data_IF_904737499064
#
_entry.id   IF_904737499064
#
_cell.length_a   1.000
_cell.length_b   1.000
_cell.length_c   1.000
_cell.angle_alpha   90.00
_cell.angle_beta   90.00
_cell.angle_gamma   90.00
#
_symmetry.space_group_name_H-M   'P 1'
#
loop_
_entity.id
_entity.type
_entity.pdbx_description
1 polymer ?
#
# COMPACT_ATOMS: atom_id res chain seq x y z
N UNK A 1 44.47 -14.61 -70.32
CA UNK A 1 44.58 -12.95 -69.32
C UNK A 1 44.38 -14.24 -68.19
N UNK A 2 45.37 -13.81 -67.35
CA UNK A 2 45.70 -14.62 -66.02
C UNK A 2 45.63 -13.67 -65.21
N UNK A 3 45.00 -13.49 -64.27
CA UNK A 3 44.04 -12.98 -62.74
C UNK A 3 44.83 -13.31 -61.60
N UNK A 4 45.65 -12.61 -61.36
CA UNK A 4 46.47 -13.49 -60.02
C UNK A 4 45.57 -12.83 -58.78
N UNK A 5 45.18 -13.68 -57.60
CA UNK A 5 45.22 -13.46 -56.58
C UNK A 5 46.30 -13.58 -55.34
N UNK A 6 45.78 -12.21 -54.71
CA UNK A 6 47.26 -12.38 -53.17
C UNK A 6 46.26 -12.70 -52.51
N UNK A 7 46.69 -13.45 -51.29
CA UNK A 7 46.02 -13.39 -50.47
C UNK A 7 46.37 -12.65 -49.02
N UNK A 8 45.60 -12.13 -48.46
CA UNK A 8 45.65 -10.99 -47.20
C UNK A 8 45.71 -11.76 -45.77
N UNK A 9 47.02 -11.27 -45.27
CA UNK A 9 47.62 -11.94 -44.31
C UNK A 9 46.77 -11.12 -42.85
N UNK A 10 46.10 -12.26 -41.86
CA UNK A 10 45.10 -11.60 -40.76
C UNK A 10 45.90 -11.41 -39.60
N UNK A 11 46.37 -10.09 -39.54
CA UNK A 11 47.15 -10.03 -37.94
C UNK A 11 46.10 -10.47 -36.77
N UNK A 12 46.67 -11.79 -35.97
CA UNK A 12 45.72 -11.35 -34.58
C UNK A 12 46.31 -10.31 -33.36
N UNK A 13 45.33 -9.89 -32.98
CA UNK A 13 46.44 -9.02 -32.08
C UNK A 13 45.96 -9.58 -30.80
N UNK A 14 46.89 -9.81 -30.01
CA UNK A 14 46.46 -10.24 -28.75
C UNK A 14 46.16 -8.75 -27.19
N UNK A 15 45.22 -9.79 -27.06
CA UNK A 15 44.64 -8.93 -25.75
C UNK A 15 45.48 -9.37 -24.46
N UNK A 16 46.34 -8.10 -24.00
CA UNK A 16 46.85 -8.65 -22.43
C UNK A 16 45.65 -8.65 -21.47
N UNK A 17 45.19 -9.49 -21.00
CA UNK A 17 44.45 -9.47 -19.34
C UNK A 17 45.15 -8.81 -18.55
N UNK A 18 44.49 -7.52 -18.16
CA UNK A 18 45.26 -6.72 -16.86
C UNK A 18 45.28 -7.97 -15.54
N UNK A 19 46.38 -8.04 -14.59
CA UNK A 19 46.78 -8.49 -13.50
C UNK A 19 45.42 -8.07 -12.47
N UNK A 20 45.09 -8.81 -11.69
CA UNK A 20 44.20 -8.73 -10.84
C UNK A 20 44.92 -8.36 -9.71
N UNK A 21 44.54 -6.74 -8.87
CA UNK A 21 45.01 -6.32 -7.63
C UNK A 21 44.81 -7.08 -6.98
N UNK A 22 45.16 -6.76 -5.80
CA UNK A 22 45.11 -7.57 -4.67
C UNK A 22 43.89 -6.93 -3.49
N UNK A 23 42.53 -7.07 -2.62
CA UNK A 23 41.56 -6.27 -2.35
C UNK A 23 42.78 -5.86 -0.92
N UNK A 24 41.99 -4.96 -0.38
CA UNK A 24 42.65 -4.24 0.96
C UNK A 24 41.95 -5.01 1.97
N UNK A 25 42.96 -5.38 2.87
CA UNK A 25 42.52 -5.69 4.36
C UNK A 25 41.67 -5.19 5.16
N UNK A 26 40.91 -5.16 5.61
CA UNK A 26 39.30 -4.96 6.46
C UNK A 26 40.40 -4.54 7.85
N UNK A 27 40.44 -2.88 7.72
CA UNK A 27 40.94 -2.10 9.61
C UNK A 27 39.86 -2.25 9.89
N UNK A 28 39.86 -2.68 11.30
CA UNK A 28 38.82 -2.50 12.63
C UNK A 28 39.44 -1.15 12.97
N UNK A 29 37.44 -0.29 13.13
CA UNK A 29 37.27 0.40 13.44
C UNK A 29 37.84 1.01 14.99
N UNK A 30 38.73 1.99 15.16
CA UNK A 30 39.13 2.60 16.46
C UNK A 30 37.87 3.21 16.93
N UNK A 31 37.90 3.11 18.34
CA UNK A 31 36.69 4.17 18.71
C UNK A 31 36.74 5.83 18.66
N UNK A 32 36.29 6.25 17.69
CA UNK A 32 36.30 7.86 18.04
C UNK A 32 35.15 7.97 18.86
N UNK A 33 35.26 9.11 19.77
CA UNK A 33 34.61 10.22 20.15
C UNK A 33 34.51 11.29 19.58
N UNK A 34 33.45 11.15 18.92
CA UNK A 34 33.40 12.42 18.03
C UNK A 34 31.52 12.65 18.50
N UNK A 35 31.83 14.15 18.66
CA UNK A 35 30.71 14.93 18.88
C UNK A 35 29.56 14.89 17.92
N UNK A 36 28.43 14.34 17.81
CA UNK A 36 27.86 14.06 16.77
C UNK A 36 26.84 15.20 17.03
N UNK A 37 26.51 16.00 16.15
CA UNK A 37 25.83 16.57 15.87
C UNK A 37 24.63 16.28 15.55
N UNK A 38 23.02 16.11 16.57
CA UNK A 38 22.31 14.59 16.24
C UNK A 38 21.26 15.26 15.18
N UNK A 39 21.12 14.31 14.61
CA UNK A 39 19.73 13.97 13.37
C UNK A 39 18.94 14.33 14.43
N UNK A 40 17.86 15.15 14.60
CA UNK A 40 17.03 15.41 15.36
C UNK A 40 15.78 14.29 15.19
N UNK A 41 16.10 13.61 16.72
CA UNK A 41 14.80 12.89 17.21
C UNK A 41 13.32 13.74 16.65
N UNK A 42 12.87 13.59 16.54
CA UNK A 42 11.27 13.63 15.48
C UNK A 42 10.81 13.29 17.58
N UNK A 43 10.70 14.26 18.07
CA UNK A 43 10.13 14.26 19.17
C UNK A 43 9.09 14.30 19.04
N UNK A 44 8.04 13.74 19.77
CA UNK A 44 6.39 13.26 19.83
C UNK A 44 6.32 15.13 20.19
N UNK A 45 6.20 15.94 18.91
CA UNK A 45 5.73 17.52 19.53
C UNK A 45 4.43 17.69 19.71
N UNK A 46 3.53 16.73 20.49
CA UNK A 46 2.49 16.26 20.94
C UNK A 46 1.38 17.96 21.24
N UNK A 47 2.43 18.58 21.44
CA UNK A 47 1.89 20.20 21.72
C UNK A 47 2.36 21.27 20.53
N UNK A 48 1.79 20.92 19.31
CA UNK A 48 1.66 22.34 18.17
C UNK A 48 0.89 23.35 18.90
N UNK A 49 1.82 24.43 19.21
CA UNK A 49 1.16 25.76 19.13
C UNK A 49 0.10 26.08 18.65
N UNK A 50 -0.60 27.00 19.12
CA UNK A 50 -1.73 27.49 18.29
C UNK A 50 -1.12 28.03 16.84
N UNK A 51 -2.29 27.66 15.60
CA UNK A 51 -1.84 27.69 14.46
C UNK A 51 -2.59 28.96 13.67
N UNK A 52 -2.30 30.11 13.59
CA UNK A 52 -2.95 31.23 13.03
C UNK A 52 -3.55 30.80 11.68
N UNK A 53 -4.63 31.17 11.47
CA UNK A 53 -5.23 30.70 10.56
C UNK A 53 -6.88 31.56 10.39
N UNK A 54 -6.70 32.52 9.16
CA UNK A 54 -8.32 33.43 8.80
C UNK A 54 -8.24 34.67 9.74
N UNK A 55 -7.57 34.91 10.67
CA UNK A 55 -7.73 35.97 11.42
C UNK A 55 -8.04 35.32 12.84
N UNK A 56 -7.95 34.42 13.54
CA UNK A 56 -7.66 33.73 14.27
C UNK A 56 -7.27 32.44 14.46
N UNK A 57 -7.19 31.54 15.08
CA UNK A 57 -5.98 30.35 15.74
C UNK A 57 -6.98 29.22 15.72
N UNK A 58 -6.40 28.15 14.81
CA UNK A 58 -6.13 26.78 15.23
C UNK A 58 -5.97 25.97 16.65
N UNK A 59 -6.34 25.38 17.31
CA UNK A 59 -5.27 24.78 18.42
C UNK A 59 -5.85 23.31 18.47
N UNK A 60 -5.26 22.52 19.13
CA UNK A 60 -5.12 21.09 18.98
C UNK A 60 -4.46 21.09 20.66
N UNK A 61 -5.62 20.58 21.62
CA UNK A 61 -5.58 20.27 22.88
C UNK A 61 -6.26 19.15 23.52
N UNK A 62 -5.51 18.60 24.73
CA UNK A 62 -5.94 17.48 25.37
C UNK A 62 -6.53 17.49 26.63
N UNK A 63 -7.68 18.38 26.75
CA UNK A 63 -8.67 18.66 27.69
C UNK A 63 -8.30 17.53 29.17
N UNK A 64 -8.13 16.79 29.28
CA UNK A 64 -8.36 15.46 30.13
C UNK A 64 -7.18 14.60 29.67
N UNK A 65 -6.15 14.30 30.94
CA UNK A 65 -5.13 12.88 30.60
C UNK A 65 -5.71 12.09 29.99
N UNK A 66 -5.03 11.21 29.18
CA UNK A 66 -5.28 10.03 27.94
C UNK A 66 -6.85 10.35 27.48
N UNK A 67 -7.47 11.03 27.57
CA UNK A 67 -8.37 11.74 27.09
C UNK A 67 -8.38 11.96 25.47
N UNK A 68 -9.41 12.21 24.46
CA UNK A 68 -9.73 12.71 23.07
C UNK A 68 -8.72 14.37 23.28
N UNK A 69 -8.19 14.12 21.68
CA UNK A 69 -7.14 15.73 21.82
C UNK A 69 -8.70 16.08 20.54
N UNK A 70 -8.79 17.75 21.08
CA UNK A 70 -9.71 18.55 20.45
C UNK A 70 -8.92 19.47 19.65
N UNK A 71 -9.66 19.33 18.37
CA UNK A 71 -9.30 20.58 16.91
C UNK A 71 -10.81 21.66 17.63
N UNK A 72 -9.81 22.75 17.54
CA UNK A 72 -10.87 23.55 17.95
C UNK A 72 -10.45 25.27 16.91
N UNK A 73 -11.15 25.92 16.84
CA UNK A 73 -11.10 27.29 16.18
C UNK A 73 -11.33 28.30 17.33
N UNK A 74 -10.66 29.25 17.75
CA UNK A 74 -10.97 30.48 18.47
C UNK A 74 -11.75 29.79 20.08
N UNK A 75 -11.39 28.10 20.65
CA UNK A 75 -12.49 27.62 21.49
C UNK A 75 -13.59 27.19 20.99
N UNK A 76 -14.22 26.96 19.45
CA UNK A 76 -15.10 26.55 18.77
C UNK A 76 -14.52 25.05 18.61
N UNK A 77 -15.13 24.31 19.29
CA UNK A 77 -14.58 22.58 18.84
C UNK A 77 -14.99 22.29 16.85
N UNK A 78 -14.14 21.51 16.82
CA UNK A 78 -14.45 21.34 15.06
C UNK A 78 -14.62 19.93 14.93
N UNK A 79 -13.63 19.31 15.56
CA UNK A 79 -13.42 17.81 15.58
C UNK A 79 -12.78 17.40 16.94
N UNK A 80 -12.90 15.87 17.38
CA UNK A 80 -12.46 15.50 18.48
C UNK A 80 -11.72 14.02 18.39
N UNK A 81 -10.67 13.11 18.57
CA UNK A 81 -10.25 11.86 18.88
C UNK A 81 -9.36 11.73 19.59
N UNK A 82 -8.72 10.76 19.40
CA UNK A 82 -8.05 10.46 20.71
C UNK A 82 -6.29 10.82 19.58
N UNK A 83 -6.21 10.60 18.33
CA UNK A 83 -5.08 11.56 17.60
C UNK A 83 -6.06 12.32 17.20
N UNK A 84 -5.33 13.68 16.64
CA UNK A 84 -5.45 15.06 16.18
C UNK A 84 -3.93 15.08 15.87
N UNK A 85 -3.76 15.53 14.23
CA UNK A 85 -2.27 16.21 14.30
C UNK A 85 -2.48 17.34 12.95
N UNK A 86 -2.13 18.26 12.68
CA UNK A 86 -2.41 18.79 11.83
C UNK A 86 -1.02 18.72 10.83
N UNK A 87 -1.70 18.65 9.71
CA UNK A 87 -1.02 18.16 8.25
C UNK A 87 -0.43 19.37 7.48
N UNK A 88 -0.89 20.27 7.17
CA UNK A 88 -0.66 21.77 6.65
C UNK A 88 -1.97 22.24 6.38
N UNK A 89 -1.43 23.70 5.90
CA UNK A 89 -2.18 24.74 4.99
C UNK A 89 -1.86 25.29 3.56
N UNK A 90 -2.93 24.44 2.85
CA UNK A 90 -3.13 24.79 1.55
C UNK A 90 -3.69 25.99 0.75
N UNK A 91 -3.54 26.43 -0.53
CA UNK A 91 -4.49 27.32 -1.21
C UNK A 91 -5.26 26.27 -2.10
N UNK A 92 -6.70 26.39 -2.16
CA UNK A 92 -7.68 25.52 -3.10
C UNK A 92 -8.21 26.78 -3.52
N UNK A 93 -8.91 27.33 -5.18
CA UNK A 93 -9.66 28.19 -5.54
C UNK A 93 -9.71 29.45 -4.88
N UNK A 94 -8.24 29.69 -4.83
CA UNK A 94 -8.04 30.96 -3.81
C UNK A 94 -8.29 31.31 -2.44
N UNK A 95 -9.03 29.81 -1.80
CA UNK A 95 -9.45 30.09 -0.33
C UNK A 95 -8.27 29.10 0.27
N UNK A 96 -7.97 29.56 1.64
CA UNK A 96 -6.91 29.00 2.32
C UNK A 96 -7.41 27.98 3.18
N UNK A 97 -6.93 26.89 3.32
CA UNK A 97 -7.51 25.47 3.85
C UNK A 97 -6.78 24.37 4.59
N UNK A 98 -6.77 24.55 5.99
CA UNK A 98 -6.40 23.76 6.70
C UNK A 98 -6.68 22.40 7.36
N UNK A 99 -5.44 21.47 6.64
CA UNK A 99 -5.67 19.96 6.95
C UNK A 99 -5.19 19.39 8.09
N UNK A 100 -6.36 18.38 8.56
CA UNK A 100 -6.10 17.98 9.97
C UNK A 100 -6.17 16.26 9.80
N UNK A 101 -5.26 15.60 10.39
CA UNK A 101 -5.32 13.58 10.37
C UNK A 101 -5.99 13.89 11.62
N UNK A 102 -7.31 12.99 11.53
CA UNK A 102 -8.47 12.90 13.31
C UNK A 102 -8.11 11.17 13.02
N UNK A 103 -7.95 10.28 14.04
CA UNK A 103 -7.99 9.16 14.37
C UNK A 103 -8.24 8.98 15.62
N UNK A 104 -8.54 7.38 15.94
CA UNK A 104 -8.79 7.17 16.97
C UNK A 104 -7.30 6.39 17.52
N UNK A 105 -6.16 6.76 16.83
CA UNK A 105 -4.83 6.23 17.66
C UNK A 105 -4.54 4.67 17.37
N UNK A 106 -5.78 3.82 16.99
CA UNK A 106 -5.67 2.52 16.59
C UNK A 106 -4.95 2.24 15.25
N UNK A 107 -4.40 1.00 14.99
CA UNK A 107 -3.45 0.72 14.15
C UNK A 107 -4.59 0.02 12.36
N UNK A 108 -5.87 -0.22 12.98
CA UNK A 108 -6.74 -1.00 12.52
C UNK A 108 -6.62 0.17 10.96
N UNK A 109 -7.44 1.50 11.26
CA UNK A 109 -7.62 1.99 10.46
C UNK A 109 -7.45 3.17 10.00
N UNK A 110 -6.66 3.71 8.97
CA UNK A 110 -5.75 5.73 8.76
C UNK A 110 -6.93 6.38 9.50
N UNK A 111 -6.24 8.05 9.79
CA UNK A 111 -7.30 9.14 10.01
C UNK A 111 -8.15 9.24 9.35
N UNK A 112 -9.09 9.58 9.93
CA UNK A 112 -10.23 10.90 8.67
C UNK A 112 -9.36 12.00 8.27
N UNK A 113 -9.20 12.71 7.43
CA UNK A 113 -9.20 13.91 6.94
C UNK A 113 -10.28 14.91 7.21
N UNK A 114 -10.28 15.90 8.87
CA UNK A 114 -10.98 17.30 8.73
C UNK A 114 -10.19 18.01 7.76
N UNK A 115 -11.05 19.01 7.18
CA UNK A 115 -10.65 20.04 5.92
C UNK A 115 -11.37 21.44 6.78
N UNK A 116 -10.75 22.22 6.79
CA UNK A 116 -11.15 23.22 7.68
C UNK A 116 -10.67 24.72 6.74
N UNK A 117 -11.71 25.62 6.30
CA UNK A 117 -11.75 26.83 5.76
C UNK A 117 -12.47 27.92 5.74
N UNK A 118 -12.76 28.44 5.70
CA UNK A 118 -13.84 30.00 6.02
C UNK A 118 -13.89 30.81 4.36
N UNK A 119 -14.74 30.71 4.13
CA UNK A 119 -15.88 31.48 3.70
C UNK A 119 -15.82 32.60 3.14
N UNK A 120 -15.77 33.61 2.03
CA UNK A 120 -15.29 34.64 1.81
C UNK A 120 -16.64 35.52 2.85
N UNK A 121 -16.45 36.10 3.89
CA UNK A 121 -17.30 37.14 4.62
C UNK A 121 -18.66 36.06 5.71
N UNK A 122 -17.66 34.97 5.50
CA UNK A 122 -18.65 33.90 6.07
C UNK A 122 -17.49 33.61 7.57
N UNK A 123 -18.51 32.70 7.98
CA UNK A 123 -18.02 31.89 9.42
C UNK A 123 -16.84 30.48 9.21
N UNK A 124 -15.70 30.30 10.01
CA UNK A 124 -15.36 28.75 9.74
C UNK A 124 -15.87 27.50 9.52
N UNK A 125 -15.54 27.05 8.86
CA UNK A 125 -16.21 25.96 8.47
C UNK A 125 -15.46 24.59 8.58
N UNK A 126 -15.70 23.10 8.78
CA UNK A 126 -14.89 22.26 8.32
C UNK A 126 -15.98 20.83 7.67
N UNK A 127 -15.34 20.41 7.27
CA UNK A 127 -15.52 18.68 7.14
C UNK A 127 -14.54 17.59 6.99
N UNK A 128 -15.11 16.68 7.71
CA UNK A 128 -14.63 15.56 7.50
C UNK A 128 -14.53 14.56 6.57
N UNK A 129 -13.36 13.70 5.90
CA UNK A 129 -13.25 13.23 5.04
C UNK A 129 -12.71 11.85 5.39
N UNK A 130 -13.96 10.69 5.08
CA UNK A 130 -13.67 9.39 5.65
C UNK A 130 -14.17 8.19 4.42
N UNK A 131 -13.92 7.36 4.35
CA UNK A 131 -14.51 6.66 3.86
C UNK A 131 -14.18 4.69 3.99
N UNK A 132 -15.46 4.09 4.08
CA UNK A 132 -15.93 3.10 4.92
C UNK A 132 -15.65 2.69 6.61
N UNK A 133 -15.38 3.88 6.57
CA UNK A 133 -15.69 4.20 8.14
C UNK A 133 -13.71 4.01 8.81
N UNK A 134 -13.25 3.62 8.10
CA UNK A 134 -11.88 3.73 8.07
C UNK A 134 -10.54 4.13 7.62
N UNK A 135 -11.10 5.80 7.87
CA UNK A 135 -10.23 7.23 7.34
C UNK A 135 -10.15 7.47 5.60
N UNK A 136 -9.36 8.27 5.99
CA UNK A 136 -9.80 8.99 4.32
C UNK A 136 -8.42 8.45 3.40
N UNK A 137 -8.03 8.18 2.42
CA UNK A 137 -7.21 8.37 1.38
C UNK A 137 -6.73 9.29 1.59
N UNK A 138 -4.94 9.44 1.29
CA UNK A 138 -3.95 10.52 1.18
C UNK A 138 -4.57 11.58 0.15
N UNK A 139 -4.68 12.25 0.57
CA UNK A 139 -4.80 13.81 -0.11
C UNK A 139 -4.08 14.44 -0.90
N UNK A 140 -4.37 14.80 -2.54
CA UNK A 140 -3.68 15.07 -3.21
C UNK A 140 -4.15 16.20 -3.23
N UNK A 141 -3.58 17.38 -3.71
CA UNK A 141 -4.14 18.66 -3.72
C UNK A 141 -3.63 19.28 -4.55
N UNK A 142 -4.87 19.94 -5.98
CA UNK A 142 -4.91 20.61 -6.65
C UNK A 142 -4.59 22.36 -6.89
N UNK A 143 -4.79 23.05 -7.96
CA UNK A 143 -4.91 24.77 -7.75
C UNK A 143 -6.69 24.81 -7.19
N UNK A 144 -7.41 23.49 -7.48
CA UNK A 144 -8.92 23.59 -7.35
C UNK A 144 -9.75 22.85 -6.53
N UNK A 145 -9.13 21.64 -6.30
CA UNK A 145 -9.71 21.11 -5.51
C UNK A 145 -8.62 20.11 -4.65
N UNK A 146 -9.07 19.53 -3.94
CA UNK A 146 -8.72 18.38 -2.70
C UNK A 146 -8.94 16.94 -3.28
N UNK A 147 -8.06 16.00 -4.01
CA UNK A 147 -8.56 14.81 -4.61
C UNK A 147 -8.13 14.04 -3.15
N UNK A 148 -9.36 13.17 -3.15
CA UNK A 148 -8.86 11.62 -2.07
C UNK A 148 -9.27 10.42 -2.94
N UNK A 149 -8.05 9.89 -3.49
CA UNK A 149 -7.81 8.92 -4.06
C UNK A 149 -7.64 7.09 -3.23
N UNK A 150 -8.98 6.43 -3.72
CA UNK A 150 -8.55 4.82 -2.61
C UNK A 150 -7.48 4.21 -2.89
N UNK A 151 -7.08 3.44 -2.43
CA UNK A 151 -6.17 2.45 -2.90
C UNK A 151 -6.96 1.35 -3.17
N UNK A 152 -7.00 0.46 -4.53
CA UNK A 152 -8.06 -0.47 -5.22
C UNK A 152 -7.24 -1.25 -4.72
N UNK A 153 -7.49 -2.71 -4.32
CA UNK A 153 -7.29 -4.02 -4.30
C UNK A 153 -8.36 -5.40 -5.18
N UNK A 154 -7.24 -5.61 -5.78
CA UNK A 154 -8.24 -7.14 -6.52
C UNK A 154 -9.66 -7.03 -6.24
N UNK A 155 -10.75 -6.81 -7.23
CA UNK A 155 -11.98 -6.88 -7.26
C UNK A 155 -12.71 -5.66 -6.53
N UNK A 156 -11.73 -4.85 -6.37
CA UNK A 156 -12.50 -3.37 -5.90
C UNK A 156 -13.21 -2.43 -6.96
N UNK A 157 -14.24 -2.21 -6.33
CA UNK A 157 -14.46 -0.67 -6.91
C UNK A 157 -15.10 0.51 -6.12
N UNK A 158 -14.22 1.44 -5.83
CA UNK A 158 -14.31 2.76 -4.99
C UNK A 158 -14.65 4.19 -5.62
N UNK A 159 -15.48 4.82 -4.54
CA UNK A 159 -15.05 6.32 -5.16
C UNK A 159 -13.97 6.74 -4.80
N UNK A 160 -13.72 7.61 -5.88
CA UNK A 160 -12.85 8.66 -5.79
C UNK A 160 -13.60 9.83 -4.93
N UNK A 161 -12.96 10.58 -4.22
CA UNK A 161 -13.56 11.90 -3.60
C UNK A 161 -13.18 12.59 -3.82
N UNK A 162 -13.49 14.34 -3.95
CA UNK A 162 -12.70 15.70 -4.48
C UNK A 162 -13.47 16.59 -3.52
N UNK A 163 -13.21 17.43 -2.84
CA UNK A 163 -13.59 18.46 -2.06
C UNK A 163 -12.70 19.60 -2.94
N UNK A 164 -13.86 20.75 -3.18
CA UNK A 164 -13.67 22.08 -3.68
C UNK A 164 -14.66 23.07 -2.70
N UNK A 165 -13.89 24.70 -2.21
CA UNK A 165 -14.90 25.59 -1.59
C UNK A 165 -15.88 25.71 -2.36
N UNK A 166 -16.00 25.91 -3.38
CA UNK A 166 -17.44 25.66 -3.90
C UNK A 166 -18.75 24.74 -4.26
N UNK A 167 -18.29 23.29 -4.64
CA UNK A 167 -19.19 22.14 -4.26
C UNK A 167 -19.16 21.37 -2.93
N UNK A 168 -17.93 21.52 -2.23
CA UNK A 168 -17.81 20.94 -1.06
C UNK A 168 -17.05 19.61 -0.96
N UNK A 169 -17.54 18.28 -0.25
CA UNK A 169 -17.12 17.07 -0.61
C UNK A 169 -18.10 16.74 -1.31
N UNK A 170 -17.34 15.94 -2.60
CA UNK A 170 -18.14 15.75 -4.05
C UNK A 170 -17.60 13.96 -4.59
N UNK A 171 -18.45 13.02 -5.09
CA UNK A 171 -17.56 12.21 -5.41
C UNK A 171 -17.20 12.37 -7.41
N UNK A 172 -15.80 12.42 -7.49
CA UNK A 172 -15.35 12.85 -8.47
C UNK A 172 -15.54 11.90 -9.81
N UNK A 173 -15.27 10.13 -9.31
CA UNK A 173 -15.58 9.03 -10.24
C UNK A 173 -16.21 8.06 -9.39
N UNK A 174 -16.05 6.88 -10.24
CA UNK A 174 -15.62 5.45 -9.40
C UNK A 174 -14.70 4.90 -10.02
N UNK A 175 -14.04 4.84 -8.93
CA UNK A 175 -12.67 3.62 -9.60
C UNK A 175 -12.66 1.95 -9.43
N UNK A 176 -12.26 1.36 -10.48
CA UNK A 176 -11.96 0.02 -10.19
C UNK A 176 -10.76 -0.61 -10.88
N UNK A 177 -10.35 -1.44 -9.78
CA UNK A 177 -9.13 -1.92 -9.88
C UNK A 177 -9.25 -2.77 -11.54
N UNK A 178 -7.56 -2.62 -12.09
CA UNK A 178 -8.03 -2.77 -13.19
C UNK A 178 -6.19 -3.27 -13.35
N UNK A 179 -5.90 -5.00 -14.07
CA UNK A 179 -4.59 -5.22 -14.08
C UNK A 179 -3.64 -4.25 -15.30
N UNK A 180 -2.94 -5.16 -15.53
CA UNK A 180 -1.80 -4.72 -16.76
C UNK A 180 -1.90 -5.18 -18.19
N UNK A 181 -3.21 -4.28 -18.88
CA UNK A 181 -3.47 -4.75 -20.19
C UNK A 181 -2.30 -5.70 -20.86
N UNK A 182 -3.01 -6.97 -21.31
CA UNK A 182 -1.99 -7.54 -22.40
C UNK A 182 -1.31 -8.55 -21.64
N UNK A 183 -1.20 -8.34 -20.66
CA UNK A 183 -0.07 -9.63 -19.39
C UNK A 183 -0.94 -11.06 -19.78
N UNK A 184 0.08 -11.71 -19.85
CA UNK A 184 -0.74 -13.13 -20.05
C UNK A 184 0.03 -14.58 -18.88
N UNK A 185 0.02 -15.89 -18.93
CA UNK A 185 0.51 -16.48 -18.16
C UNK A 185 2.01 -16.76 -18.67
N UNK A 186 2.64 -16.76 -19.51
CA UNK A 186 3.81 -16.35 -19.86
C UNK A 186 4.99 -15.35 -19.12
N UNK A 187 4.45 -14.33 -19.11
CA UNK A 187 4.84 -13.10 -18.66
C UNK A 187 4.70 -13.06 -16.73
N UNK A 188 3.96 -14.25 -16.28
CA UNK A 188 4.67 -14.34 -14.71
C UNK A 188 5.90 -14.59 -14.31
N UNK A 189 6.35 -13.47 -13.45
CA UNK A 189 7.59 -13.85 -12.75
C UNK A 189 7.79 -13.27 -11.40
N UNK A 190 7.49 -14.54 -10.59
CA UNK A 190 7.47 -14.46 -9.53
C UNK A 190 8.56 -14.28 -8.57
N UNK A 191 9.99 -14.01 -8.91
CA UNK A 191 10.89 -13.49 -8.57
C UNK A 191 10.99 -11.62 -8.25
N UNK A 192 10.02 -10.83 -9.08
CA UNK A 192 9.79 -9.96 -8.72
C UNK A 192 8.25 -9.65 -8.15
N UNK A 193 8.51 -10.20 -7.67
CA UNK A 193 6.83 -10.15 -6.64
C UNK A 193 7.13 -9.62 -5.25
N UNK A 194 6.89 -9.02 -4.71
CA UNK A 194 7.22 -8.35 -3.05
C UNK A 194 6.41 -9.65 -1.75
N UNK A 195 4.75 -9.65 -2.33
CA UNK A 195 3.45 -10.43 -2.00
C UNK A 195 2.98 -11.00 -3.34
N UNK A 196 2.61 -12.28 -2.97
CA UNK A 196 1.67 -13.07 -3.89
C UNK A 196 0.54 -12.12 -4.52
N UNK A 197 0.06 -11.01 -3.78
CA UNK A 197 -0.97 -10.77 -4.36
C UNK A 197 -0.27 -9.43 -5.77
N UNK A 198 0.54 -9.52 -6.20
CA UNK A 198 1.08 -8.50 -7.02
C UNK A 198 0.72 -9.58 -8.53
N UNK A 199 0.68 -10.52 -8.04
CA UNK A 199 0.35 -11.73 -9.34
C UNK A 199 -1.33 -11.03 -10.12
N UNK A 200 -2.21 -10.47 -9.20
CA UNK A 200 -3.27 -10.18 -9.78
C UNK A 200 -2.82 -8.69 -10.63
N UNK A 201 -1.82 -8.58 -10.85
CA UNK A 201 -1.48 -7.12 -11.56
C UNK A 201 -1.27 -7.69 -13.52
N UNK A 202 -1.27 -9.40 -13.04
CA UNK A 202 -1.56 -10.12 -14.40
C UNK A 202 -2.62 -9.91 -14.95
N UNK A 203 -3.51 -9.79 -16.21
CA UNK A 203 -4.40 -9.98 -16.94
C UNK A 203 -5.39 -11.33 -16.89
N UNK A 204 -4.13 -12.24 -16.96
CA UNK A 204 -4.90 -13.60 -17.23
C UNK A 204 -5.01 -14.19 -15.93
N UNK A 205 -4.47 -13.97 -15.02
CA UNK A 205 -4.37 -13.99 -13.78
C UNK A 205 -5.74 -13.52 -13.04
N UNK A 206 -5.97 -12.53 -12.94
CA UNK A 206 -6.92 -11.54 -12.70
C UNK A 206 -8.25 -12.21 -12.88
N UNK A 207 -8.19 -11.98 -14.40
CA UNK A 207 -9.62 -12.86 -15.02
C UNK A 207 -10.18 -13.93 -14.97
N UNK A 208 -8.94 -15.09 -14.40
CA UNK A 208 -8.89 -16.52 -14.00
C UNK A 208 -9.74 -16.25 -12.59
N UNK A 209 -9.13 -15.37 -11.58
CA UNK A 209 -9.11 -15.39 -10.18
C UNK A 209 -10.69 -14.95 -9.98
N UNK A 210 -11.55 -13.52 -11.01
CA UNK A 210 -12.75 -13.23 -11.19
C UNK A 210 -13.69 -13.96 -11.39
N UNK A 211 -13.39 -15.10 -12.13
CA UNK A 211 -14.17 -16.13 -12.53
C UNK A 211 -14.31 -17.30 -11.34
N UNK A 212 -12.95 -16.89 -10.26
CA UNK A 212 -13.24 -18.10 -9.47
C UNK A 212 -13.52 -17.86 -7.74
N UNK A 213 -13.79 -16.77 -7.46
CA UNK A 213 -14.09 -15.82 -6.90
C UNK A 213 -14.88 -15.38 -6.46
N UNK A 214 -15.36 -14.48 -7.86
CA UNK A 214 -16.64 -13.85 -7.66
C UNK A 214 -16.42 -12.57 -6.96
N UNK A 215 -17.97 -12.36 -6.41
CA UNK A 215 -18.28 -11.63 -5.17
C UNK A 215 -16.77 -11.42 -3.72
N UNK A 216 -16.55 -12.96 -3.65
CA UNK A 216 -15.25 -13.07 -2.65
C UNK A 216 -13.70 -12.65 -3.12
N UNK A 217 -13.85 -11.90 -4.23
CA UNK A 217 -12.22 -11.53 -4.68
C UNK A 217 -11.56 -10.92 -3.57
N UNK A 218 -12.58 -9.15 -3.26
CA UNK A 218 -11.75 -8.30 -2.34
C UNK A 218 -11.38 -8.95 -0.98
N UNK A 219 -12.70 -9.73 -0.01
CA UNK A 219 -11.58 -10.38 0.91
C UNK A 219 -10.74 -10.78 0.91
N UNK A 220 -10.68 -11.95 -0.47
CA UNK A 220 -9.35 -13.11 -0.84
C UNK A 220 -8.09 -12.10 -1.12
N UNK A 221 -8.01 -10.79 -2.14
CA UNK A 221 -7.68 -9.93 -1.66
C UNK A 221 -6.73 -9.23 -0.50
N UNK A 222 -7.76 -9.06 0.04
CA UNK A 222 -7.30 -8.39 1.62
C UNK A 222 -6.73 -9.42 2.34
N UNK A 223 -6.87 -10.90 2.78
CA UNK A 223 -6.32 -11.48 3.42
C UNK A 223 -5.10 -12.06 2.87
N UNK A 224 -4.56 -11.33 1.74
CA UNK A 224 -2.86 -11.52 1.16
C UNK A 224 -2.15 -10.43 1.56
N UNK A 225 -2.83 -9.57 2.26
CA UNK A 225 -1.89 -7.98 1.94
C UNK A 225 -0.72 -7.95 2.91
N UNK A 226 -0.51 -8.58 4.20
CA UNK A 226 0.64 -8.97 4.39
C UNK A 226 0.94 -10.48 4.36
N UNK A 227 1.84 -10.48 3.95
CA UNK A 227 2.63 -12.04 3.53
C UNK A 227 4.02 -11.84 3.09
N UNK A 228 4.43 -12.42 2.81
CA UNK A 228 6.34 -12.80 2.72
C UNK A 228 6.52 -12.87 1.00
N UNK A 229 7.57 -13.25 0.41
CA UNK A 229 7.79 -13.86 -1.05
C UNK A 229 7.53 -14.85 -1.18
N UNK A 230 7.21 -15.73 -2.25
CA UNK A 230 6.92 -16.66 -2.71
C UNK A 230 7.75 -17.97 -2.47
N UNK A 231 6.94 -19.23 -2.19
CA UNK A 231 7.56 -20.52 -2.28
C UNK A 231 7.25 -21.69 -3.35
N UNK A 232 8.34 -21.84 -3.61
CA UNK A 232 7.67 -23.21 -4.82
C UNK A 232 7.04 -24.69 -4.47
N UNK A 233 6.05 -24.92 -5.41
CA UNK A 233 5.65 -26.87 -4.52
C UNK A 233 6.81 -27.40 -6.13
N UNK A 234 6.54 -29.13 -5.50
CA UNK A 234 7.31 -29.87 -6.06
C UNK A 234 6.90 -29.93 -7.57
N UNK A 235 5.46 -29.85 -7.75
CA UNK A 235 4.98 -29.58 -9.60
C UNK A 235 5.69 -28.06 -9.99
N UNK A 236 5.82 -27.48 -9.25
CA UNK A 236 6.62 -26.25 -10.27
C UNK A 236 5.37 -25.06 -9.51
N UNK A 237 4.39 -24.89 -9.21
CA UNK A 237 3.97 -24.06 -8.87
C UNK A 237 4.35 -23.21 -7.71
N UNK A 238 4.14 -21.95 -7.67
CA UNK A 238 4.67 -20.81 -7.16
C UNK A 238 3.62 -20.68 -5.45
N UNK A 239 3.61 -20.48 -4.20
CA UNK A 239 2.27 -20.02 -3.35
C UNK A 239 3.18 -18.77 -2.23
N UNK A 240 2.05 -18.39 -2.19
CA UNK A 240 2.39 -17.59 -0.54
C UNK A 240 1.00 -17.41 1.05
N UNK A 241 1.24 -17.65 1.36
CA UNK A 241 0.48 -16.97 2.46
C UNK A 241 0.64 -15.70 3.18
N UNK A 242 -0.30 -14.87 3.49
CA UNK A 242 -0.55 -13.49 3.96
C UNK A 242 -1.97 -13.89 4.95
N UNK A 243 -2.29 -12.63 5.46
CA UNK A 243 -3.12 -12.35 6.52
C UNK A 243 -3.67 -10.99 6.42
N UNK A 244 -5.42 -10.38 6.33
CA UNK A 244 -5.96 -9.06 6.35
C UNK A 244 -4.47 -7.96 7.91
N UNK A 245 -4.11 -6.84 7.26
CA UNK A 245 -3.68 -6.05 8.05
C UNK A 245 -4.31 -6.22 9.95
N UNK A 246 -3.11 -6.09 10.94
CA UNK A 246 -3.30 -6.10 11.91
C UNK A 246 -4.57 -7.05 12.27
N UNK A 247 -4.73 -8.40 11.53
CA UNK A 247 -5.24 -9.64 11.77
C UNK A 247 -5.00 -11.00 11.85
N UNK A 248 -3.47 -10.55 11.56
CA UNK A 248 -3.05 -12.18 11.74
C UNK A 248 -3.36 -13.23 12.07
N UNK A 249 -3.34 -14.54 11.82
CA UNK A 249 -3.87 -15.83 12.67
C UNK A 249 -5.43 -15.70 12.66
N UNK A 250 -6.63 -14.42 12.56
CA UNK A 250 -7.47 -14.38 12.19
C UNK A 250 -7.98 -14.69 10.61
N UNK A 251 -7.38 -13.20 10.19
CA UNK A 251 -8.06 -13.80 8.41
C UNK A 251 -7.24 -13.96 7.91
N UNK A 252 -6.26 -15.13 7.71
CA UNK A 252 -5.34 -15.26 7.11
C UNK A 252 -5.85 -16.41 5.41
N UNK A 253 -5.23 -15.72 3.92
CA UNK A 253 -5.24 -16.42 2.92
C UNK A 253 -4.25 -16.84 2.58
N UNK A 254 -4.40 -17.68 1.40
CA UNK A 254 -3.18 -18.28 0.66
C UNK A 254 -3.71 -18.50 -0.52
N UNK A 255 -2.69 -17.99 -1.62
CA UNK A 255 -2.51 -17.80 -3.31
C UNK A 255 -1.66 -19.40 -3.60
N UNK A 256 -1.90 -19.93 -4.32
CA UNK A 256 -1.27 -20.63 -5.31
C UNK A 256 -0.95 -20.36 -7.09
N UNK A 257 0.03 -20.42 -7.99
CA UNK A 257 -0.37 -20.07 -9.19
C UNK A 257 0.21 -21.01 -9.70
N UNK A 258 -0.34 -21.77 -10.68
CA UNK A 258 0.40 -22.93 -11.52
C UNK A 258 0.28 -22.00 -12.74
N UNK A 259 1.61 -21.55 -13.69
CA UNK A 259 1.58 -21.17 -14.44
C UNK A 259 1.74 -22.09 -15.71
N UNK A 260 2.24 -22.98 -15.89
CA UNK A 260 2.08 -24.26 -16.77
C UNK A 260 0.92 -25.10 -16.88
N UNK A 261 0.14 -25.26 -15.92
CA UNK A 261 -1.27 -25.59 -16.15
C UNK A 261 -2.34 -24.53 -16.20
N UNK A 262 -1.97 -22.93 -16.18
CA UNK A 262 -2.76 -22.17 -16.16
C UNK A 262 -3.89 -21.83 -14.73
N UNK A 263 -3.65 -22.54 -13.70
CA UNK A 263 -4.55 -22.40 -12.65
C UNK A 263 -4.25 -21.74 -11.80
N UNK A 264 -5.12 -21.45 -10.99
CA UNK A 264 -5.18 -20.68 -9.58
C UNK A 264 -5.81 -21.66 -8.84
N UNK A 265 -5.10 -22.07 -7.29
CA UNK A 265 -5.80 -22.08 -5.96
C UNK A 265 -6.00 -20.51 -4.81
N UNK A 266 -7.08 -20.76 -4.39
CA UNK A 266 -7.30 -19.78 -3.40
C UNK A 266 -7.68 -20.35 -2.04
N UNK A 267 -7.12 -19.81 -0.64
CA UNK A 267 -7.79 -20.58 0.72
C UNK A 267 -8.02 -18.86 1.30
N UNK A 268 -8.55 -19.44 2.20
CA UNK A 268 -8.61 -18.28 3.14
C UNK A 268 -9.51 -19.01 4.51
N UNK A 269 -9.04 -18.51 5.90
CA UNK A 269 -9.48 -18.87 6.77
C UNK A 269 -11.03 -18.70 7.20
N UNK A 270 -11.97 -19.79 7.93
CA UNK A 270 -13.00 -19.75 7.96
C UNK A 270 -13.99 -19.34 9.15
N UNK A 271 -14.42 -19.08 9.63
CA UNK A 271 -14.65 -18.80 11.00
C UNK A 271 -15.12 -19.95 11.95
N UNK A 272 -15.32 -21.59 11.17
CA UNK A 272 -15.32 -22.63 11.70
C UNK A 272 -13.91 -22.75 11.92
N UNK A 273 -12.85 -22.56 11.80
CA UNK A 273 -11.44 -22.93 11.59
C UNK A 273 -11.23 -24.06 10.44
N UNK A 274 -12.18 -23.80 9.08
CA UNK A 274 -11.96 -24.83 8.16
C UNK A 274 -11.83 -23.42 6.97
N UNK A 275 -11.08 -24.28 6.37
CA UNK A 275 -10.36 -22.87 5.16
C UNK A 275 -11.46 -23.38 3.70
N UNK A 276 -12.18 -21.61 3.34
CA UNK A 276 -12.95 -21.54 2.45
C UNK A 276 -11.90 -21.90 1.53
N UNK A 277 -11.96 -22.68 0.17
CA UNK A 277 -10.96 -22.85 -1.07
C UNK A 277 -11.78 -22.69 -2.16
N UNK A 278 -11.18 -21.81 -3.14
CA UNK A 278 -11.15 -22.07 -4.52
C UNK A 278 -10.16 -22.23 -5.76
N UNK A 279 -10.63 -23.37 -6.67
CA UNK A 279 -11.66 -24.43 -6.67
C UNK A 279 -12.00 -25.32 -4.94
N UNK A 280 -13.02 -25.99 -5.10
CA UNK A 280 -13.13 -26.74 -3.70
C UNK A 280 -11.92 -27.79 -3.57
N UNK A 281 -11.11 -27.69 -2.24
CA UNK A 281 -9.56 -28.33 -2.21
C UNK A 281 -9.40 -29.84 -2.54
N UNK A 282 -10.51 -30.55 -2.72
CA UNK A 282 -10.86 -32.19 -2.83
C UNK A 282 -9.83 -32.19 -4.60
N UNK A 283 -10.14 -30.99 -5.35
CA UNK A 283 -9.15 -31.34 -6.69
C UNK A 283 -8.13 -30.89 -6.84
N UNK A 284 -6.99 -29.80 -5.88
CA UNK A 284 -6.14 -29.33 -5.42
C UNK A 284 -4.85 -30.54 -5.71
N UNK A 285 -3.79 -30.61 -6.65
CA UNK A 285 -2.58 -31.31 -6.47
C UNK A 285 -2.08 -31.52 -4.97
N UNK A 286 -1.74 -32.41 -4.31
CA UNK A 286 -1.11 -32.97 -3.56
C UNK A 286 0.07 -31.78 -2.70
N UNK A 287 0.61 -31.41 -3.25
CA UNK A 287 1.56 -30.79 -3.12
C UNK A 287 1.26 -29.27 -2.66
N UNK A 288 0.20 -29.05 -3.46
CA UNK A 288 -0.25 -27.43 -3.18
C UNK A 288 -1.68 -27.59 -1.97
N UNK A 289 -2.06 -29.03 -1.94
CA UNK A 289 -2.65 -28.93 -0.42
C UNK A 289 -1.22 -29.17 0.98
N UNK A 290 -0.33 -29.63 0.60
CA UNK A 290 1.05 -29.67 1.81
C UNK A 290 1.19 -28.43 2.05
N UNK A 291 1.21 -27.35 0.39
CA UNK A 291 2.10 -26.25 1.38
C UNK A 291 0.67 -25.08 1.66
N UNK A 292 -0.47 -25.49 1.10
CA UNK A 292 -1.91 -24.82 2.06
C UNK A 292 -1.80 -25.22 3.82
N UNK A 293 -1.59 -26.38 4.28
CA UNK A 293 -1.45 -26.93 5.36
C UNK A 293 -0.30 -26.37 6.09
N UNK A 294 0.50 -26.36 5.12
CA UNK A 294 2.02 -25.61 6.09
C UNK A 294 1.74 -24.03 6.37
N UNK A 295 0.53 -23.52 5.16
CA UNK A 295 1.22 -22.23 5.45
C UNK A 295 -0.42 -21.34 6.46
N UNK A 296 -1.54 -21.94 6.37
CA UNK A 296 -2.62 -21.84 6.98
C UNK A 296 -3.09 -22.75 8.53
N UNK A 297 -2.19 -23.65 8.69
CA UNK A 297 -1.96 -25.06 10.15
C UNK A 297 -3.11 -26.42 9.03
N UNK A 298 -2.63 -26.96 9.62
CA UNK A 298 -3.77 -28.01 9.46
C UNK A 298 -5.00 -27.83 9.70
N UNK A 299 -5.79 -28.07 9.32
CA UNK A 299 -7.60 -27.81 9.33
C UNK A 299 -8.08 -29.57 10.69
N UNK A 300 -7.96 -29.37 11.20
CA UNK A 300 -8.31 -30.00 12.25
C UNK A 300 -9.72 -30.19 12.37
#
# INVERSE_FOLDING_TARGET
MALLLMPAASAFAQTETPAAQPAPSAEKPATDQGTGTGAADAADDDNQGPIPFEGGQLTITQPEQDGEKVLAYDGKQLASNYDVFFDKVVEVGGVKVALFDVGDGGNQCGPATVIVWKPEGGAIQSTKVEQDECGAPPSAVSDNAIYFVPYLLPGDQKPALQWSPTDGLTISGNLTYMPEPGTDWKDIDPEKYQNIIDAFHNEAVYKQAETLLGKDMPDVATSLLVGGGTEKTASGAFYASGCVPHDCGGNDGFMAVDPAQHKLYFARRGDNGQPNAWPDVKTWPADVKAALDKALGEAN
#
